data_IF_022961974052
#
_entry.id   IF_022961974052
#
_cell.length_a   1.000
_cell.length_b   1.000
_cell.length_c   1.000
_cell.angle_alpha   90.00
_cell.angle_beta   90.00
_cell.angle_gamma   90.00
#
_symmetry.space_group_name_H-M   'P 1'
#
loop_
_entity.id
_entity.type
_entity.pdbx_description
1 polymer ?
#
# COMPACT_ATOMS: atom_id res chain seq x y z
N UNK A 1 -2.36 -11.86 -3.68
CA UNK A 1 -1.93 -13.26 -3.37
C UNK A 1 -0.66 -13.01 -2.30
N UNK A 2 0.74 -12.71 -2.65
CA UNK A 2 1.92 -12.80 -2.37
C UNK A 2 2.01 -11.20 -1.17
N UNK A 3 0.93 -10.63 -1.21
CA UNK A 3 0.92 -9.52 0.17
C UNK A 3 0.09 -9.88 1.41
N UNK A 4 -0.24 -11.41 0.92
CA UNK A 4 -1.75 -11.56 1.87
C UNK A 4 -1.01 -10.97 3.53
N UNK A 5 -0.26 -12.15 4.02
CA UNK A 5 0.14 -11.87 5.17
C UNK A 5 0.94 -10.42 6.52
N UNK A 6 1.50 -10.09 5.08
CA UNK A 6 1.47 -8.53 5.61
C UNK A 6 0.52 -7.39 5.59
N UNK A 7 0.00 -7.77 4.54
CA UNK A 7 -1.32 -6.39 4.40
C UNK A 7 -2.75 -6.94 5.62
N UNK A 8 -2.48 -8.08 5.88
CA UNK A 8 -3.59 -8.61 7.33
C UNK A 8 -2.74 -7.74 8.40
N UNK A 9 -1.68 -7.84 8.94
CA UNK A 9 -1.19 -7.81 9.58
C UNK A 9 -0.66 -5.82 9.73
N UNK A 10 -0.32 -5.04 8.61
CA UNK A 10 -0.33 -3.49 8.92
C UNK A 10 -1.92 -3.43 9.02
N UNK A 11 -2.85 -4.03 8.38
CA UNK A 11 -4.43 -3.44 8.37
C UNK A 11 -4.96 -3.77 10.40
N UNK A 12 -4.52 -4.91 10.94
CA UNK A 12 -4.82 -4.92 12.13
C UNK A 12 -4.09 -3.70 13.45
N UNK A 13 -2.91 -3.24 13.08
CA UNK A 13 -2.30 -2.17 13.33
C UNK A 13 -3.22 -0.96 13.08
N UNK A 14 -3.35 -0.81 12.28
CA UNK A 14 -4.31 0.73 11.22
C UNK A 14 -5.46 0.48 12.56
N UNK A 15 -6.33 -0.77 12.63
CA UNK A 15 -7.36 -0.12 13.58
C UNK A 15 -7.03 -0.58 14.90
N UNK A 16 -5.96 -0.67 15.62
CA UNK A 16 -5.80 -0.64 16.77
C UNK A 16 -5.22 0.25 16.95
N UNK A 17 -4.39 0.61 16.55
CA UNK A 17 -3.60 2.08 17.23
C UNK A 17 -3.83 3.33 16.71
N UNK A 18 -5.17 3.59 15.87
CA UNK A 18 -5.67 4.27 14.57
C UNK A 18 -4.60 5.56 13.70
N UNK A 19 -3.39 4.48 13.76
CA UNK A 19 -2.62 5.00 12.70
C UNK A 19 -1.97 4.02 11.65
N UNK A 20 -1.40 4.54 10.26
CA UNK A 20 -0.87 3.26 9.82
C UNK A 20 0.60 3.03 10.63
N UNK A 21 0.81 1.94 10.06
CA UNK A 21 2.28 1.57 10.34
C UNK A 21 2.91 1.34 9.02
N UNK A 22 4.80 1.62 9.30
CA UNK A 22 5.66 2.52 8.54
C UNK A 22 5.45 2.03 7.32
N UNK A 23 4.92 0.59 6.76
CA UNK A 23 4.80 -0.19 5.49
C UNK A 23 3.61 0.01 4.78
N UNK A 24 2.20 0.63 5.24
CA UNK A 24 1.09 0.86 4.62
C UNK A 24 0.78 2.87 4.66
N UNK A 25 1.96 3.08 5.77
CA UNK A 25 1.98 4.61 5.80
C UNK A 25 1.83 5.28 4.28
N UNK A 26 2.74 5.36 3.25
CA UNK A 26 2.81 5.51 1.84
C UNK A 26 1.63 5.40 1.08
N UNK A 27 0.56 4.28 1.44
CA UNK A 27 -0.61 3.80 0.33
C UNK A 27 -1.97 4.85 0.74
N UNK A 28 -1.76 5.51 1.96
CA UNK A 28 -2.94 6.18 2.16
C UNK A 28 -3.35 6.85 1.27
N UNK A 29 -4.84 7.29 1.59
CA UNK A 29 -6.03 8.00 0.61
C UNK A 29 -4.97 9.51 0.09
N UNK A 30 -4.89 9.80 1.47
CA UNK A 30 -4.11 11.46 1.53
C UNK A 30 -2.95 11.70 0.31
N UNK A 31 -2.11 10.36 0.07
CA UNK A 31 -1.45 10.67 -1.06
C UNK A 31 -1.84 11.43 -2.55
N UNK A 32 -3.32 10.95 -2.62
CA UNK A 32 -3.80 11.22 -4.03
C UNK A 32 -4.10 13.28 -3.89
N UNK A 33 -4.64 13.52 -2.56
CA UNK A 33 -4.53 14.79 -2.39
C UNK A 33 -2.84 16.04 -2.90
N UNK A 34 -1.90 14.88 -2.04
CA UNK A 34 -0.81 15.10 -2.02
C UNK A 34 -0.05 15.44 -3.49
N UNK A 35 -0.68 15.08 -4.03
CA UNK A 35 0.26 14.23 -5.39
C UNK A 35 1.36 13.17 -5.29
N UNK A 36 0.98 12.74 -4.19
CA UNK A 36 2.43 11.59 -4.05
C UNK A 36 2.05 9.82 -4.75
N UNK A 37 1.87 10.15 -6.10
CA UNK A 37 1.43 8.70 -6.83
C UNK A 37 2.63 7.78 -6.54
N UNK A 38 2.61 6.58 -6.39
CA UNK A 38 3.77 5.50 -6.41
C UNK A 38 3.53 4.62 -7.32
N UNK A 39 4.17 4.84 -8.13
CA UNK A 39 4.22 3.95 -9.88
C UNK A 39 4.84 2.64 -9.70
N UNK A 40 4.57 1.52 -9.68
CA UNK A 40 4.67 0.52 -9.63
C UNK A 40 4.49 -0.13 -11.50
N UNK A 41 4.96 0.46 -12.27
CA UNK A 41 5.21 -0.08 -13.70
C UNK A 41 5.56 -1.33 -13.68
N UNK A 42 4.74 -2.10 -14.79
CA UNK A 42 5.75 -3.57 -14.74
C UNK A 42 5.89 -4.52 -14.14
N UNK A 43 5.23 -4.32 -12.34
CA UNK A 43 5.06 -5.40 -11.58
C UNK A 43 3.94 -5.62 -10.77
N UNK A 44 2.79 -5.60 -11.63
CA UNK A 44 1.50 -5.77 -11.67
C UNK A 44 1.40 -7.30 -12.57
N UNK A 45 0.59 -7.72 -12.54
CA UNK A 45 0.47 -9.12 -12.67
C UNK A 45 0.30 -9.51 -14.47
N UNK A 46 0.38 -8.15 -14.93
CA UNK A 46 0.36 -8.33 -16.74
C UNK A 46 1.82 -7.68 -17.21
N UNK A 47 2.52 -8.60 -17.87
CA UNK A 47 4.38 -8.59 -17.81
C UNK A 47 4.58 -7.82 -19.31
N UNK A 48 3.20 -7.27 -19.64
CA UNK A 48 3.35 -6.24 -20.86
C UNK A 48 3.02 -5.01 -21.32
N UNK A 49 2.80 -4.46 -19.24
CA UNK A 49 2.79 -3.29 -19.21
C UNK A 49 4.34 -2.42 -18.88
N UNK A 50 4.98 -2.14 -19.69
CA UNK A 50 6.54 -1.45 -19.60
C UNK A 50 5.79 -0.21 -19.37
#
# INVERSE_FOLDING_TARGET
FKATPASGWCFAWTIAKDQPHDLNAPFTLDRFHRGLVIDDKGQGANPRLH
#
